data_IF_882134249368
#
_entry.id   IF_882134249368
#
_cell.length_a   1.000
_cell.length_b   1.000
_cell.length_c   1.000
_cell.angle_alpha   90.00
_cell.angle_beta   90.00
_cell.angle_gamma   90.00
#
_symmetry.space_group_name_H-M   'P 1'
#
loop_
_entity.id
_entity.type
_entity.pdbx_description
1 polymer ?
#
# COMPACT_ATOMS: atom_id res chain seq x y z
N UNK A 1 -15.31 -1.28 20.94
CA UNK A 1 -14.76 -1.94 20.47
C UNK A 1 -13.22 -2.38 21.05
N UNK A 2 -12.68 -3.02 21.27
CA UNK A 2 -10.89 -2.62 21.59
C UNK A 2 -10.22 -2.17 20.36
N UNK A 3 -8.84 -2.26 20.27
CA UNK A 3 -8.08 -1.69 19.34
C UNK A 3 -7.72 -3.15 18.11
N UNK A 4 -7.79 -3.87 18.46
CA UNK A 4 -8.10 -5.35 17.73
C UNK A 4 -8.98 -4.98 16.53
N UNK A 5 -10.58 -5.25 17.15
CA UNK A 5 -11.77 -5.21 16.65
C UNK A 5 -11.99 -3.99 15.74
N UNK A 6 -11.25 -2.89 16.16
CA UNK A 6 -11.81 -1.65 15.16
C UNK A 6 -10.51 -1.81 13.95
N UNK A 7 -9.48 -2.53 14.21
CA UNK A 7 -8.44 -2.71 13.02
C UNK A 7 -9.17 -3.70 12.32
N UNK A 8 -9.67 -4.36 12.61
CA UNK A 8 -10.15 -5.57 11.69
C UNK A 8 -11.55 -4.85 11.60
N UNK A 9 -12.21 -4.29 12.07
CA UNK A 9 -13.77 -3.50 11.25
C UNK A 9 -13.16 -2.57 10.16
N UNK A 10 -12.03 -1.93 10.32
CA UNK A 10 -11.59 -0.88 9.38
C UNK A 10 -10.55 -1.56 7.91
N UNK A 11 -10.42 -3.17 8.30
CA UNK A 11 -9.67 -3.61 7.53
C UNK A 11 -10.81 -4.45 6.19
N UNK A 12 -10.23 -4.49 5.00
CA UNK A 12 -10.69 -4.82 3.95
C UNK A 12 -10.94 -6.63 4.32
N UNK A 13 -12.21 -7.07 3.74
CA UNK A 13 -13.48 -6.52 3.41
C UNK A 13 -14.43 -5.97 4.66
N UNK A 14 -14.33 -4.90 4.30
CA UNK A 14 -15.57 -4.09 5.22
C UNK A 14 -17.07 -3.90 4.51
N UNK A 15 -18.05 -2.74 5.07
CA UNK A 15 -19.37 -2.87 4.64
C UNK A 15 -18.88 -0.99 4.42
N UNK A 16 -19.03 -0.56 3.28
CA UNK A 16 -19.36 0.77 3.16
C UNK A 16 -20.24 1.70 3.99
N UNK A 17 -21.34 1.20 3.87
CA UNK A 17 -22.45 1.69 4.29
C UNK A 17 -22.11 1.83 6.01
N UNK A 18 -21.92 0.72 6.25
CA UNK A 18 -21.56 1.01 7.64
C UNK A 18 -20.37 1.89 8.19
N UNK A 19 -19.51 1.58 7.38
CA UNK A 19 -18.18 2.97 7.49
C UNK A 19 -18.91 4.41 7.56
N UNK A 20 -19.29 4.33 6.27
CA UNK A 20 -19.90 5.71 6.51
C UNK A 20 -21.24 6.51 7.59
N UNK A 21 -21.71 5.59 8.07
CA UNK A 21 -22.68 5.70 9.53
C UNK A 21 -22.06 6.06 10.73
N UNK A 22 -20.99 5.52 10.32
CA UNK A 22 -20.37 5.45 11.88
C UNK A 22 -19.02 6.16 12.04
N UNK A 23 -18.75 6.82 10.93
CA UNK A 23 -17.93 7.70 10.39
C UNK A 23 -17.51 8.62 11.85
N UNK A 24 -18.32 9.33 12.51
CA UNK A 24 -18.38 10.15 13.74
C UNK A 24 -17.99 9.12 15.01
N UNK A 25 -18.46 8.17 15.35
CA UNK A 25 -18.30 7.30 16.34
C UNK A 25 -16.38 6.47 16.39
N UNK A 26 -16.21 6.34 14.92
CA UNK A 26 -14.97 5.72 14.82
C UNK A 26 -14.08 6.42 14.98
N UNK A 27 -14.13 8.18 14.27
CA UNK A 27 -12.97 8.93 14.98
C UNK A 27 -13.01 9.39 16.30
N UNK A 28 -13.89 9.08 17.44
CA UNK A 28 -13.99 9.41 18.35
C UNK A 28 -13.20 8.50 19.21
N UNK A 29 -13.39 6.99 19.00
CA UNK A 29 -13.18 6.19 18.84
C UNK A 29 -11.42 5.82 19.08
N UNK A 30 -11.06 5.86 17.89
CA UNK A 30 -9.92 6.05 17.42
C UNK A 30 -8.97 7.27 18.79
N UNK A 31 -9.29 8.39 18.18
CA UNK A 31 -8.62 9.55 19.06
C UNK A 31 -8.70 9.05 20.72
N UNK A 32 -9.65 8.39 21.15
CA UNK A 32 -9.67 7.95 22.70
C UNK A 32 -8.38 6.64 23.08
N UNK A 33 -8.26 6.11 22.15
CA UNK A 33 -7.25 5.04 22.17
C UNK A 33 -6.01 5.73 23.11
N UNK A 34 -5.58 4.99 24.13
CA UNK A 34 -4.56 4.91 25.08
C UNK A 34 -3.05 4.12 24.51
N UNK A 35 -1.93 5.03 24.81
CA UNK A 35 -0.98 4.21 24.61
C UNK A 35 -0.26 4.68 23.06
N UNK A 36 -0.85 5.05 22.56
CA UNK A 36 -0.55 5.82 20.64
C UNK A 36 -0.08 6.91 20.74
N UNK A 37 1.13 6.71 20.33
CA UNK A 37 1.96 8.30 19.83
C UNK A 37 1.90 8.47 18.43
N UNK A 38 0.49 9.27 18.14
CA UNK A 38 0.54 9.70 17.04
C UNK A 38 1.23 10.55 16.00
N UNK A 39 1.91 10.13 14.70
CA UNK A 39 2.47 11.34 14.08
C UNK A 39 1.20 12.56 13.55
N UNK A 40 1.80 13.75 13.53
CA UNK A 40 0.81 14.96 13.18
C UNK A 40 1.73 15.10 11.94
N UNK A 41 0.62 15.63 11.15
CA UNK A 41 0.99 15.57 9.66
C UNK A 41 -0.33 16.81 9.39
N UNK A 42 0.20 17.93 8.51
CA UNK A 42 -0.39 18.75 7.93
C UNK A 42 -0.99 18.54 6.56
N UNK A 43 -2.49 18.19 6.07
CA UNK A 43 -2.81 17.29 4.84
C UNK A 43 -3.95 18.50 4.03
N UNK A 44 -3.06 19.13 2.85
CA UNK A 44 -4.64 19.91 2.28
C UNK A 44 -4.91 18.95 0.82
N UNK A 45 -5.75 19.45 1.02
CA UNK A 45 -7.21 18.89 -0.56
C UNK A 45 -7.09 19.49 -1.00
N UNK A 46 -6.86 19.71 -2.53
CA UNK A 46 -7.16 20.23 -3.31
C UNK A 46 -8.36 19.41 -4.57
N UNK A 47 -9.55 19.63 -4.37
CA UNK A 47 -10.44 19.27 -4.64
C UNK A 47 -10.96 19.78 -5.59
N UNK A 48 -11.39 18.93 -7.01
CA UNK A 48 -12.30 19.22 -8.26
C UNK A 48 -13.46 19.02 -7.66
N UNK A 49 -13.98 18.16 -6.49
CA UNK A 49 -15.03 18.05 -6.60
C UNK A 49 -15.23 17.89 -4.97
N UNK A 50 -16.33 17.92 -4.42
CA UNK A 50 -16.98 17.86 -2.82
C UNK A 50 -16.19 16.65 -2.30
N UNK A 51 -15.71 17.07 -1.44
CA UNK A 51 -14.48 16.25 -0.87
C UNK A 51 -14.64 15.70 0.54
N UNK A 52 -15.45 16.43 1.61
CA UNK A 52 -15.76 16.03 3.15
C UNK A 52 -15.59 14.88 2.98
N UNK A 53 -16.37 14.08 2.53
CA UNK A 53 -17.12 12.59 3.23
C UNK A 53 -15.63 12.24 2.71
N UNK A 54 -14.78 12.49 1.30
CA UNK A 54 -13.43 11.36 1.97
C UNK A 54 -12.27 11.73 2.41
N UNK A 55 -12.48 12.76 2.76
CA UNK A 55 -11.43 13.64 3.68
C UNK A 55 -11.72 13.08 5.20
N UNK A 56 -13.30 12.55 5.57
CA UNK A 56 -13.52 12.04 7.21
C UNK A 56 -13.17 10.51 7.06
N UNK A 57 -13.36 10.39 5.88
CA UNK A 57 -12.86 8.68 5.87
C UNK A 57 -11.43 8.28 5.81
N UNK A 58 -10.63 9.25 4.81
CA UNK A 58 -9.28 9.14 4.83
C UNK A 58 -8.85 9.50 6.27
N UNK A 59 -8.88 10.59 6.97
CA UNK A 59 -8.62 10.96 8.37
C UNK A 59 -8.76 9.45 9.53
N UNK A 60 -10.04 8.74 9.49
CA UNK A 60 -10.15 7.32 9.90
C UNK A 60 -9.37 6.58 9.86
N UNK A 61 -9.06 6.27 8.82
CA UNK A 61 -7.89 5.24 8.06
C UNK A 61 -6.28 5.67 8.62
N UNK A 62 -6.10 6.65 8.36
CA UNK A 62 -4.64 7.55 9.05
C UNK A 62 -4.85 7.57 10.26
N UNK A 63 -5.90 7.63 11.25
CA UNK A 63 -5.71 7.80 12.55
C UNK A 63 -5.49 6.30 13.16
N UNK A 64 -6.27 5.32 12.61
CA UNK A 64 -6.59 3.79 12.66
C UNK A 64 -4.69 3.21 12.64
N UNK A 65 -4.26 4.04 11.71
CA UNK A 65 -2.79 3.57 10.81
C UNK A 65 -1.56 4.44 11.85
N UNK A 66 -2.16 5.22 13.28
CA UNK A 66 -1.75 6.11 14.09
C UNK A 66 -1.03 7.45 13.18
N UNK A 67 -1.38 7.71 12.56
CA UNK A 67 -1.31 9.65 12.04
C UNK A 67 -2.35 10.08 11.93
N UNK A 68 -2.02 11.34 12.88
CA UNK A 68 -2.95 12.07 13.36
C UNK A 68 -2.64 13.22 12.34
N UNK A 69 -4.00 13.83 11.51
CA UNK A 69 -4.30 14.70 9.83
C UNK A 69 -4.73 16.04 10.75
N UNK A 70 -4.18 17.18 10.90
CA UNK A 70 -4.33 18.09 10.48
C UNK A 70 -5.54 18.78 9.01
N UNK A 71 -6.22 18.79 8.44
CA UNK A 71 -6.88 18.73 7.40
C UNK A 71 -7.48 20.01 7.00
N UNK A 72 -6.96 20.63 5.74
CA UNK A 72 -8.05 21.43 5.20
C UNK A 72 -7.95 21.29 3.74
N UNK A 73 -8.99 21.61 3.24
CA UNK A 73 -9.94 21.34 2.05
C UNK A 73 -9.86 22.92 1.07
N UNK A 74 -9.98 22.48 0.27
CA UNK A 74 -9.95 23.67 -1.23
C UNK A 74 -11.30 24.12 -1.14
N UNK A 75 -11.97 25.53 -1.32
CA UNK A 75 -13.51 25.29 -1.92
C UNK A 75 -13.77 25.09 -3.35
N UNK A 76 -14.95 24.58 -3.00
CA UNK A 76 -15.08 23.14 -4.73
C UNK A 76 -14.91 23.81 -6.09
N UNK A 77 -13.88 23.08 -6.23
CA UNK A 77 -13.15 23.08 -8.15
C UNK A 77 -12.36 24.04 -8.04
N UNK A 78 -11.50 24.96 -6.80
CA UNK A 78 -10.58 25.96 -6.63
C UNK A 78 -9.13 24.95 -6.54
N UNK A 79 -9.08 23.92 -6.74
CA UNK A 79 -7.47 23.39 -6.46
C UNK A 79 -6.58 23.95 -7.60
N UNK A 80 -6.78 24.77 -8.50
CA UNK A 80 -5.81 25.55 -9.48
C UNK A 80 -5.43 27.25 -9.28
N UNK A 81 -6.74 27.70 -8.31
CA UNK A 81 -6.32 29.12 -7.94
C UNK A 81 -5.14 28.99 -6.40
N UNK A 82 -6.32 27.88 -5.65
CA UNK A 82 -5.19 27.81 -4.39
C UNK A 82 -3.55 27.04 -4.43
N UNK A 83 -3.69 26.05 -5.52
CA UNK A 83 -2.41 25.92 -5.56
C UNK A 83 -1.36 27.03 -6.44
N UNK A 84 -1.74 27.49 -7.48
CA UNK A 84 -1.12 28.31 -8.54
C UNK A 84 -1.16 29.98 -7.43
N UNK A 85 -2.09 30.34 -7.36
CA UNK A 85 -2.15 31.52 -6.39
C UNK A 85 -3.22 31.25 -4.87
N UNK A 86 -1.76 30.92 -4.02
CA UNK A 86 -2.31 31.08 -2.89
C UNK A 86 -3.02 31.87 -1.46
N UNK A 87 -3.82 31.47 -1.17
CA UNK A 87 -4.43 32.40 -0.10
C UNK A 87 -3.72 32.60 1.23
N UNK A 88 -3.59 33.51 1.81
CA UNK A 88 -2.81 33.79 2.70
C UNK A 88 -2.96 32.81 4.21
N UNK A 89 -3.84 32.06 4.57
CA UNK A 89 -4.62 31.38 4.48
C UNK A 89 -3.43 29.64 4.71
N UNK A 90 -3.28 29.38 3.55
CA UNK A 90 -3.11 28.27 3.03
C UNK A 90 -1.26 28.51 3.14
N UNK A 91 -0.54 29.73 3.05
CA UNK A 91 0.52 29.80 3.35
C UNK A 91 0.84 29.84 4.69
N UNK A 92 0.55 30.06 5.68
CA UNK A 92 0.11 29.89 7.03
C UNK A 92 0.36 28.25 7.29
N UNK A 93 -0.81 27.67 6.85
CA UNK A 93 -1.18 26.17 6.80
C UNK A 93 0.29 25.69 6.86
N UNK A 94 0.91 25.87 5.42
CA UNK A 94 2.26 25.13 5.11
C UNK A 94 1.79 23.38 5.20
N UNK A 95 1.48 23.09 4.22
CA UNK A 95 1.01 21.43 4.20
C UNK A 95 2.38 20.79 3.98
N UNK A 96 2.55 19.41 4.86
CA UNK A 96 3.55 18.48 4.41
C UNK A 96 3.06 17.61 3.42
N UNK A 97 1.60 17.65 3.03
CA UNK A 97 1.38 16.60 1.82
C UNK A 97 0.08 17.24 1.43
N UNK A 98 0.14 17.49 0.34
CA UNK A 98 -1.11 18.10 -0.66
C UNK A 98 -1.52 16.93 -1.75
N UNK A 99 -3.12 16.34 -1.30
CA UNK A 99 -3.58 16.04 -2.21
C UNK A 99 -4.62 16.91 -3.44
N UNK A 100 -3.90 16.57 -4.81
CA UNK A 100 -5.07 16.90 -5.52
C UNK A 100 -5.85 15.54 -5.82
N UNK A 101 -6.84 16.16 -5.79
CA UNK A 101 -7.80 15.42 -6.13
C UNK A 101 -9.14 15.30 -7.28
N UNK A 102 -8.92 14.88 -7.95
CA UNK A 102 -9.79 15.57 -9.18
C UNK A 102 -10.02 14.51 -10.13
N UNK A 103 -11.14 14.73 -11.17
CA UNK A 103 -11.74 13.84 -11.76
C UNK A 103 -12.11 14.03 -13.13
N UNK A 104 -13.02 13.28 -14.12
CA UNK A 104 -13.33 13.34 -15.60
C UNK A 104 -13.95 14.26 -15.30
N UNK A 105 -14.65 14.66 -14.34
CA UNK A 105 -15.44 16.02 -14.59
C UNK A 105 -14.81 17.06 -14.33
N UNK A 106 -13.91 16.58 -14.25
CA UNK A 106 -12.69 18.20 -14.02
C UNK A 106 -12.20 18.65 -15.11
N UNK A 107 -12.09 17.80 -16.12
CA UNK A 107 -11.27 18.07 -17.69
C UNK A 107 -12.33 19.01 -18.54
N UNK A 108 -11.41 19.84 -18.94
CA UNK A 108 -12.23 21.38 -19.24
C UNK A 108 -11.98 21.18 -20.87
N UNK A 109 -10.87 20.46 -21.71
CA UNK A 109 -10.74 20.64 -22.72
C UNK A 109 -11.02 19.55 -23.59
N UNK A 110 -12.32 18.81 -23.46
CA UNK A 110 -12.50 17.41 -23.80
C UNK A 110 -12.43 17.72 -25.53
N UNK A 111 -12.57 16.69 -26.21
CA UNK A 111 -12.34 16.62 -27.66
C UNK A 111 -13.72 16.43 -28.29
N UNK A 112 -14.37 17.35 -29.51
CA UNK A 112 -15.27 16.84 -29.76
C UNK A 112 -15.22 16.04 -31.24
N UNK A 113 -16.47 15.67 -31.97
CA UNK A 113 -16.11 14.74 -32.85
C UNK A 113 -15.67 14.97 -34.33
N UNK A 114 -15.66 16.61 -34.06
CA UNK A 114 -15.12 17.77 -35.60
C UNK A 114 -13.76 17.74 -35.47
N UNK A 115 -12.82 17.46 -34.28
CA UNK A 115 -11.71 17.61 -33.93
C UNK A 115 -10.98 17.01 -35.00
N UNK A 116 -9.55 17.67 -35.44
CA UNK A 116 -9.47 16.60 -35.93
C UNK A 116 -7.49 15.90 -34.93
N UNK A 117 -6.77 15.21 -35.33
CA UNK A 117 -6.07 14.60 -34.69
C UNK A 117 -4.90 15.41 -33.77
N UNK A 118 -4.72 16.39 -34.52
CA UNK A 118 -3.32 17.55 -33.87
C UNK A 118 -4.35 18.47 -32.74
N UNK A 119 -5.60 18.73 -33.30
CA UNK A 119 -6.62 19.67 -32.11
C UNK A 119 -6.66 18.69 -31.01
N UNK A 120 -6.77 17.45 -31.01
CA UNK A 120 -6.88 16.28 -30.15
C UNK A 120 -5.89 16.65 -29.47
N UNK A 121 -4.48 16.39 -29.77
CA UNK A 121 -3.31 16.48 -29.18
C UNK A 121 -2.82 17.63 -28.79
N UNK A 122 -3.51 18.43 -29.28
CA UNK A 122 -2.87 19.97 -28.96
C UNK A 122 -3.76 20.37 -27.74
N UNK A 123 -5.18 19.73 -27.62
CA UNK A 123 -6.23 19.84 -26.30
C UNK A 123 -5.66 19.04 -25.32
N UNK A 124 -5.15 18.17 -25.48
CA UNK A 124 -4.30 17.05 -24.55
C UNK A 124 -3.46 17.73 -23.61
N UNK A 125 -2.30 18.30 -24.71
CA UNK A 125 -1.41 19.42 -24.00
C UNK A 125 -1.74 20.31 -23.25
N UNK A 126 -2.87 21.37 -23.99
CA UNK A 126 -3.22 21.84 -22.73
C UNK A 126 -3.72 21.96 -21.42
N UNK A 127 -4.81 20.53 -21.39
CA UNK A 127 -5.32 19.99 -20.41
C UNK A 127 -4.03 19.45 -19.75
N UNK A 128 -2.89 18.79 -19.73
CA UNK A 128 -1.77 18.66 -18.99
C UNK A 128 -1.27 20.10 -18.18
N UNK A 129 -0.86 21.04 -19.30
CA UNK A 129 0.04 21.93 -18.58
C UNK A 129 -0.47 22.57 -17.88
N UNK A 130 -2.32 22.81 -17.58
CA UNK A 130 -3.10 23.29 -16.34
C UNK A 130 -2.54 22.49 -15.10
N UNK A 131 -2.60 20.38 -15.54
CA UNK A 131 -2.58 20.06 -14.06
C UNK A 131 -0.75 20.55 -13.69
N UNK A 132 -0.03 20.10 -14.52
CA UNK A 132 1.56 20.91 -14.30
C UNK A 132 1.57 22.28 -13.74
N UNK A 133 1.01 22.87 -13.87
CA UNK A 133 0.97 24.26 -13.54
C UNK A 133 0.95 24.46 -11.99
N UNK A 134 -0.08 23.46 -12.01
CA UNK A 134 -0.70 23.58 -10.32
C UNK A 134 0.21 22.74 -9.48
N UNK A 135 0.77 21.60 -9.65
CA UNK A 135 2.09 20.98 -9.46
C UNK A 135 3.51 21.47 -9.10
N UNK A 136 4.11 22.69 -9.89
CA UNK A 136 4.91 23.64 -10.34
C UNK A 136 4.67 24.66 -8.68
N UNK A 137 3.19 25.14 -9.13
CA UNK A 137 2.40 25.84 -7.83
C UNK A 137 2.82 25.52 -6.28
N UNK A 138 2.56 23.84 -6.25
CA UNK A 138 2.64 23.65 -4.95
C UNK A 138 4.17 23.40 -4.82
N UNK A 139 4.91 23.48 -5.53
CA UNK A 139 6.39 22.93 -5.11
C UNK A 139 6.76 24.26 -5.15
N UNK A 140 6.52 25.31 -5.77
CA UNK A 140 6.98 26.78 -5.36
C UNK A 140 6.55 27.40 -3.82
N UNK A 141 5.12 26.85 -3.24
CA UNK A 141 4.66 27.30 -2.30
C UNK A 141 4.79 26.82 -1.44
N UNK A 142 5.31 25.15 -1.10
CA UNK A 142 4.97 24.66 0.02
C UNK A 142 6.20 23.57 -0.41
N UNK A 143 6.87 22.95 1.31
CA UNK A 143 7.67 22.00 1.26
C UNK A 143 6.80 20.38 1.53
N UNK A 144 5.84 20.25 0.62
CA UNK A 144 4.98 19.08 0.74
C UNK A 144 5.61 17.99 -0.50
N UNK A 145 4.88 16.98 -0.01
CA UNK A 145 4.68 15.89 -1.08
C UNK A 145 3.55 16.23 -1.71
N UNK A 146 3.61 16.10 -2.88
CA UNK A 146 1.92 15.75 -3.80
C UNK A 146 1.70 14.51 -4.04
N UNK A 147 0.55 14.61 -3.95
CA UNK A 147 -0.07 13.29 -4.22
C UNK A 147 -0.99 14.17 -5.21
N UNK A 148 -0.97 13.21 -6.29
CA UNK A 148 -2.22 13.80 -7.69
C UNK A 148 -2.66 12.18 -8.17
N UNK A 149 -4.08 12.05 -8.19
CA UNK A 149 -4.81 11.16 -8.90
C UNK A 149 -4.80 11.72 -10.34
N UNK A 150 -4.76 9.74 -11.22
CA UNK A 150 -5.31 10.34 -12.11
C UNK A 150 -6.91 10.11 -12.70
N UNK A 151 -7.20 10.07 -13.77
CA UNK A 151 -9.01 9.93 -14.13
C UNK A 151 -9.34 8.53 -14.06
N UNK A 152 -10.77 8.28 -13.62
CA UNK A 152 -11.10 7.27 -14.02
C UNK A 152 -11.66 7.14 -15.87
N UNK A 153 -12.33 5.94 -16.38
CA UNK A 153 -12.72 6.51 -17.35
C UNK A 153 -13.82 7.41 -17.54
N UNK A 154 -14.51 7.71 -18.89
CA UNK A 154 -16.00 8.44 -18.71
C UNK A 154 -17.30 7.70 -18.38
N UNK A 155 -17.96 7.77 -17.96
CA UNK A 155 -18.89 7.15 -17.35
C UNK A 155 -19.95 6.79 -18.33
N UNK A 156 -19.72 7.45 -19.87
CA UNK A 156 -20.51 7.14 -20.79
C UNK A 156 -19.96 6.93 -22.37
N UNK A 157 -20.33 5.85 -22.97
CA UNK A 157 -19.59 5.29 -24.03
C UNK A 157 -20.53 5.47 -25.49
N UNK A 158 -20.60 7.08 -25.90
CA UNK A 158 -21.81 7.06 -27.26
C UNK A 158 -21.47 6.07 -28.27
N UNK A 159 -19.92 6.03 -28.92
CA UNK A 159 -19.58 5.00 -29.84
C UNK A 159 -19.70 3.52 -29.80
N UNK A 160 -20.36 2.76 -28.45
CA UNK A 160 -20.12 1.57 -27.95
C UNK A 160 -18.35 1.29 -28.50
N UNK A 161 -18.01 -0.06 -28.84
CA UNK A 161 -16.27 -0.66 -29.28
C UNK A 161 -15.81 0.87 -30.13
N UNK A 162 -16.30 1.54 -30.62
CA UNK A 162 -15.63 2.17 -31.77
C UNK A 162 -14.93 3.48 -31.61
N UNK A 163 -15.39 3.54 -30.01
CA UNK A 163 -15.04 5.36 -29.31
C UNK A 163 -13.34 4.26 -28.92
N UNK A 164 -12.90 3.29 -28.51
CA UNK A 164 -11.70 3.34 -28.09
C UNK A 164 -10.77 3.28 -29.50
N UNK A 165 -11.21 3.55 -30.19
CA UNK A 165 -10.18 3.95 -32.06
C UNK A 165 -10.30 5.17 -32.69
N UNK A 166 -11.12 5.89 -31.96
CA UNK A 166 -11.19 7.46 -32.20
C UNK A 166 -10.72 8.14 -31.33
N UNK A 167 -9.89 9.28 -32.31
CA UNK A 167 -8.92 9.99 -31.12
C UNK A 167 -9.54 10.87 -30.72
N UNK A 168 -10.81 11.41 -31.40
CA UNK A 168 -12.26 12.05 -30.21
C UNK A 168 -12.49 11.81 -29.49
N UNK A 169 -12.03 10.29 -29.23
CA UNK A 169 -12.57 9.57 -27.79
C UNK A 169 -12.36 10.29 -25.92
N UNK A 170 -13.36 10.47 -25.53
CA UNK A 170 -13.50 11.26 -24.33
C UNK A 170 -12.22 9.82 -23.53
N UNK A 171 -12.72 8.35 -23.80
CA UNK A 171 -11.44 8.08 -23.05
C UNK A 171 -10.02 7.28 -23.79
N UNK A 172 -10.12 7.47 -24.86
CA UNK A 172 -9.25 7.73 -25.35
C UNK A 172 -7.92 9.29 -24.89
N UNK A 173 -8.78 10.08 -24.45
CA UNK A 173 -7.84 11.23 -24.68
C UNK A 173 -7.78 11.01 -22.52
N UNK A 174 -8.17 10.26 -22.03
CA UNK A 174 -8.41 10.29 -20.57
C UNK A 174 -7.24 9.47 -20.70
N UNK A 175 -7.07 7.95 -21.13
CA UNK A 175 -5.91 7.38 -21.18
C UNK A 175 -4.77 8.11 -21.66
N UNK A 176 -4.55 9.61 -22.66
CA UNK A 176 -3.50 9.69 -22.66
C UNK A 176 -2.97 10.75 -21.97
N UNK A 177 -3.91 11.27 -21.18
CA UNK A 177 -3.96 12.20 -19.57
C UNK A 177 -3.23 11.46 -18.49
N UNK A 178 -3.54 10.30 -18.25
CA UNK A 178 -3.10 9.31 -17.36
C UNK A 178 -1.77 8.69 -17.85
N UNK A 179 -1.32 8.59 -19.29
CA UNK A 179 -0.23 8.50 -19.60
C UNK A 179 0.81 9.35 -19.07
N UNK A 180 0.85 10.51 -19.88
CA UNK A 180 1.68 11.69 -19.44
C UNK A 180 1.64 12.36 -17.83
N UNK A 181 0.45 12.02 -17.07
CA UNK A 181 0.75 12.08 -15.45
C UNK A 181 2.07 10.86 -14.90
N UNK A 182 1.65 9.52 -15.32
CA UNK A 182 2.87 8.71 -15.00
C UNK A 182 3.93 8.99 -15.46
N UNK A 183 4.04 9.59 -16.25
CA UNK A 183 5.54 10.32 -16.71
C UNK A 183 5.85 11.19 -16.54
N UNK A 184 5.05 12.28 -15.78
CA UNK A 184 5.57 12.67 -14.59
C UNK A 184 5.70 12.43 -13.37
N UNK A 185 5.45 11.59 -12.91
CA UNK A 185 5.87 11.25 -11.84
C UNK A 185 7.14 10.06 -11.44
N UNK A 186 7.37 9.53 -12.39
CA UNK A 186 8.59 9.21 -12.93
C UNK A 186 9.77 9.77 -12.40
N UNK A 187 9.55 10.48 -13.11
CA UNK A 187 10.30 11.75 -13.15
C UNK A 187 10.82 13.09 -11.92
N UNK A 188 9.87 13.29 -11.55
CA UNK A 188 9.62 14.17 -9.82
C UNK A 188 9.98 13.61 -8.47
N UNK A 189 10.61 14.07 -7.97
CA UNK A 189 10.59 14.06 -6.92
C UNK A 189 9.64 14.28 -5.73
N UNK A 190 8.80 13.62 -4.76
CA UNK A 190 8.14 14.37 -3.91
C UNK A 190 6.68 14.37 -4.74
N UNK A 191 6.73 13.82 -5.73
CA UNK A 191 4.90 13.31 -6.65
C UNK A 191 4.87 12.24 -6.55
N UNK A 192 3.32 11.97 -6.48
CA UNK A 192 2.71 10.25 -6.14
C UNK A 192 1.73 10.30 -6.86
N UNK A 193 1.64 9.65 -8.03
CA UNK A 193 0.54 8.57 -8.73
C UNK A 193 -0.25 8.37 -7.80
N UNK A 194 -1.90 8.43 -7.15
CA UNK A 194 -2.95 7.81 -6.38
C UNK A 194 -4.12 7.32 -8.30
N UNK A 195 -3.64 5.85 -8.24
CA UNK A 195 -4.09 5.55 -9.40
C UNK A 195 -5.71 5.09 -9.03
N UNK A 196 -6.53 6.06 -9.45
CA UNK A 196 -8.17 6.05 -9.78
C UNK A 196 -8.56 5.26 -10.36
N UNK A 197 -7.99 5.26 -11.86
CA UNK A 197 -7.88 4.60 -13.38
C UNK A 197 -8.82 3.38 -12.87
N UNK A 198 -7.43 2.40 -12.37
CA UNK A 198 -7.39 0.74 -11.52
C UNK A 198 -8.16 0.98 -10.15
N UNK A 199 -8.69 1.47 -9.88
CA UNK A 199 -9.14 1.46 -8.54
C UNK A 199 -10.79 1.22 -9.16
N UNK A 200 -11.32 2.87 -10.20
CA UNK A 200 -12.52 2.42 -11.11
C UNK A 200 -13.25 1.39 -11.78
N UNK A 201 -11.71 0.43 -11.70
CA UNK A 201 -11.84 -0.75 -12.71
C UNK A 201 -12.12 -1.94 -11.82
N UNK A 202 -11.43 -1.85 -10.87
CA UNK A 202 -11.58 -3.00 -9.83
C UNK A 202 -12.87 -2.68 -8.76
N UNK A 203 -13.25 -1.60 -8.79
CA UNK A 203 -15.12 -1.70 -8.27
C UNK A 203 -15.98 -1.96 -9.38
N UNK A 204 -15.59 -1.34 -10.44
CA UNK A 204 -16.64 -1.29 -11.94
C UNK A 204 -16.82 0.16 -11.22
N UNK A 205 -17.20 0.28 -13.15
CA UNK A 205 -16.86 1.60 -13.70
C UNK A 205 -19.23 2.58 -13.36
N UNK A 206 -19.35 1.05 -13.55
CA UNK A 206 -20.51 0.76 -13.22
C UNK A 206 -21.21 1.66 -11.92
N UNK A 207 -20.71 1.05 -10.89
CA UNK A 207 -20.78 1.58 -9.24
C UNK A 207 -19.72 2.45 -8.80
N UNK A 208 -18.78 3.43 -9.84
CA UNK A 208 -18.01 3.54 -9.62
C UNK A 208 -18.87 5.23 -9.51
N UNK A 209 -19.93 5.50 -10.33
CA UNK A 209 -19.95 7.06 -10.23
C UNK A 209 -21.86 7.16 -10.46
N UNK A 210 -22.63 8.10 -9.23
CA UNK A 210 -23.46 8.27 -9.62
C UNK A 210 -24.01 9.49 -10.20
N UNK A 211 -25.00 9.37 -11.29
CA UNK A 211 -24.80 10.69 -11.86
C UNK A 211 -25.70 11.53 -11.19
N UNK A 212 -27.01 11.40 -9.79
CA UNK A 212 -27.66 11.98 -9.21
C UNK A 212 -26.89 12.78 -8.31
N UNK A 213 -26.37 11.93 -7.49
CA UNK A 213 -25.31 12.49 -6.13
C UNK A 213 -24.38 13.84 -7.11
N UNK A 214 -23.58 13.43 -8.04
CA UNK A 214 -23.05 14.35 -8.42
C UNK A 214 -23.57 15.62 -9.31
N UNK A 215 -24.90 16.01 -9.37
CA UNK A 215 -25.71 16.73 -10.04
C UNK A 215 -26.19 17.44 -8.21
N UNK A 216 -26.83 16.79 -7.57
CA UNK A 216 -26.90 16.69 -6.17
C UNK A 216 -26.33 17.81 -5.28
N UNK A 217 -24.57 16.87 -5.56
CA UNK A 217 -23.97 16.99 -4.30
C UNK A 217 -22.50 16.92 -4.96
N UNK A 218 -21.71 17.36 -5.82
CA UNK A 218 -21.06 17.09 -6.78
C UNK A 218 -19.97 16.16 -6.12
N UNK A 219 -20.57 14.75 -6.03
CA UNK A 219 -19.33 13.61 -5.61
C UNK A 219 -19.26 13.50 -6.66
N UNK A 220 -17.65 13.33 -6.99
CA UNK A 220 -17.31 12.89 -8.11
C UNK A 220 -17.37 10.76 -8.24
N UNK A 221 -17.57 10.49 -7.02
CA UNK A 221 -17.53 9.14 -7.65
C UNK A 221 -19.04 8.93 -6.44
N UNK A 222 -19.61 7.62 -6.43
CA UNK A 222 -20.69 6.95 -5.64
C UNK A 222 -20.36 7.15 -4.08
N UNK A 223 -21.28 7.31 -3.36
CA UNK A 223 -21.05 7.30 -1.70
C UNK A 223 -20.65 6.48 -1.14
N UNK A 224 -20.68 5.12 -1.72
CA UNK A 224 -20.60 3.96 -0.87
C UNK A 224 -19.17 3.57 -1.67
N UNK A 225 -18.78 3.99 -2.55
CA UNK A 225 -17.44 3.92 -2.97
C UNK A 225 -16.01 4.65 -2.29
N UNK A 226 -16.51 6.02 -1.66
CA UNK A 226 -15.84 6.84 -0.79
C UNK A 226 -14.68 6.28 0.23
N UNK A 227 -15.11 5.14 0.97
CA UNK A 227 -14.47 4.28 1.95
C UNK A 227 -12.93 3.47 1.11
N UNK A 228 -13.24 2.78 -0.05
CA UNK A 228 -12.44 2.30 -0.55
C UNK A 228 -11.40 3.06 -1.13
N UNK A 229 -11.93 4.08 -2.00
CA UNK A 229 -10.41 5.17 -2.22
C UNK A 229 -10.52 5.61 -1.24
N UNK A 230 -10.55 6.38 0.14
CA UNK A 230 -9.70 6.91 1.04
C UNK A 230 -9.08 5.75 1.50
N UNK A 231 -9.30 4.25 1.58
CA UNK A 231 -8.28 3.49 2.54
C UNK A 231 -7.30 3.52 1.82
N UNK A 232 -7.65 3.23 -0.01
CA UNK A 232 -6.52 3.31 -0.82
C UNK A 232 -5.39 4.62 -0.86
N UNK A 233 -6.08 5.58 -0.46
CA UNK A 233 -5.19 6.88 -0.45
C UNK A 233 -4.83 6.62 1.02
N UNK A 234 -4.84 6.41 1.82
CA UNK A 234 -4.21 6.21 3.34
C UNK A 234 -3.11 5.17 2.96
N UNK A 235 -3.26 4.10 2.54
CA UNK A 235 -2.00 3.20 1.72
C UNK A 235 -0.90 3.82 1.29
N UNK A 236 -1.20 5.06 0.37
CA UNK A 236 -0.41 5.38 -0.68
C UNK A 236 0.60 6.32 0.99
N UNK A 237 -0.59 7.35 1.55
CA UNK A 237 0.16 8.27 2.50
C UNK A 237 0.97 7.05 3.38
N UNK A 238 0.01 5.96 4.32
CA UNK A 238 1.16 5.34 5.27
C UNK A 238 2.40 5.29 4.27
N UNK A 239 2.56 4.62 3.23
CA UNK A 239 3.72 4.07 2.59
C UNK A 239 4.95 5.12 2.44
N UNK A 240 4.32 6.28 2.17
CA UNK A 240 5.25 7.47 2.09
C UNK A 240 5.88 7.75 3.05
N UNK A 241 4.85 7.77 4.54
CA UNK A 241 5.63 8.14 5.95
C UNK A 241 6.23 6.60 6.37
N UNK A 242 6.30 6.16 5.73
CA UNK A 242 7.21 4.71 5.79
C UNK A 242 6.35 4.12 7.27
N UNK A 243 5.60 3.59 6.84
CA UNK A 243 4.36 2.42 7.65
C UNK A 243 4.07 1.30 6.79
N UNK A 244 4.70 0.88 5.68
CA UNK A 244 4.87 -0.29 5.23
C UNK A 244 5.30 -1.36 5.70
N UNK A 245 4.26 -2.34 5.39
CA UNK A 245 4.82 -3.53 6.14
C UNK A 245 5.56 -4.17 5.14
N UNK A 246 7.10 -5.40 5.98
CA UNK A 246 8.23 -5.61 5.55
C UNK A 246 8.26 -6.97 5.59
N UNK A 247 7.55 -7.89 6.18
CA UNK A 247 7.80 -9.43 5.89
C UNK A 247 5.89 -10.16 5.99
N UNK A 248 5.94 -11.10 5.33
CA UNK A 248 4.68 -11.65 5.53
C UNK A 248 4.98 -12.95 5.88
N UNK A 249 4.01 -13.27 6.87
CA UNK A 249 4.24 -14.91 7.69
C UNK A 249 3.26 -15.42 6.96
N UNK A 250 3.56 -16.80 7.03
CA UNK A 250 2.34 -17.66 6.38
C UNK A 250 2.46 -19.05 7.35
N UNK A 251 1.53 -19.45 7.08
CA UNK A 251 1.11 -20.71 7.64
C UNK A 251 1.51 -21.24 6.15
N UNK A 252 1.03 -22.91 6.36
CA UNK A 252 1.34 -23.84 4.57
C UNK A 252 0.39 -24.46 4.67
N UNK A 253 -0.14 -25.49 5.64
CA UNK A 253 -1.57 -26.31 5.44
C UNK A 253 -2.76 -25.39 5.45
N UNK A 254 -3.90 -25.73 4.44
CA UNK A 254 -4.19 -24.61 3.98
C UNK A 254 -4.21 -23.35 3.45
N UNK A 255 -2.86 -23.04 3.81
CA UNK A 255 -2.53 -21.55 3.49
C UNK A 255 -2.10 -21.50 1.64
N UNK A 256 -0.70 -22.04 1.91
CA UNK A 256 0.01 -21.86 0.23
C UNK A 256 -0.09 -23.67 -0.54
N UNK A 257 -0.98 -24.56 0.48
CA UNK A 257 -1.67 -25.42 -0.73
C UNK A 257 -2.69 -25.93 0.39
N UNK A 258 -3.22 -27.13 -0.59
CA UNK A 258 -4.66 -27.39 0.18
C UNK A 258 -4.54 -28.89 0.96
N UNK A 259 -4.94 -29.20 1.91
CA UNK A 259 -4.87 -30.75 3.20
C UNK A 259 -3.67 -30.01 3.78
N UNK A 260 -3.82 -30.98 4.36
CA UNK A 260 -2.90 -31.15 6.08
C UNK A 260 -1.59 -32.73 5.53
N UNK A 261 -0.58 -31.34 5.39
CA UNK A 261 0.59 -32.52 4.28
C UNK A 261 1.16 -33.53 5.59
N UNK A 262 0.86 -33.65 6.57
CA UNK A 262 1.15 -34.77 7.74
C UNK A 262 0.37 -35.76 7.68
N UNK A 263 -0.96 -35.47 7.48
CA UNK A 263 -1.90 -36.85 7.02
C UNK A 263 -1.89 -37.07 5.64
N UNK A 264 -1.85 -36.27 4.54
CA UNK A 264 -1.55 -36.59 3.08
C UNK A 264 -0.60 -37.03 2.29
N UNK A 265 0.69 -36.31 3.06
CA UNK A 265 1.98 -36.41 2.34
C UNK A 265 1.85 -35.50 1.15
N UNK A 266 3.36 -35.70 0.36
CA UNK A 266 3.47 -34.47 -0.55
C UNK A 266 3.02 -34.92 -1.38
N UNK A 267 2.53 -35.64 -1.98
CA UNK A 267 2.05 -36.90 -3.17
C UNK A 267 0.03 -36.31 -3.19
N UNK A 268 -0.44 -35.77 -1.62
CA UNK A 268 -1.56 -36.21 -1.25
C UNK A 268 -2.18 -34.05 -1.19
N UNK A 269 -1.40 -33.80 -1.61
CA UNK A 269 -1.66 -32.31 -1.00
C UNK A 269 -2.24 -31.54 -2.17
N UNK A 270 -3.44 -30.62 -2.22
CA UNK A 270 -4.05 -29.52 -3.58
C UNK A 270 -2.95 -29.13 -3.82
N UNK A 271 -2.09 -29.08 -4.80
CA UNK A 271 -1.14 -28.02 -5.57
C UNK A 271 -1.08 -28.56 -6.86
N UNK A 272 -0.98 -27.64 -7.87
CA UNK A 272 -0.95 -28.05 -9.35
C UNK A 272 -2.04 -27.30 -10.15
N UNK A 273 -2.13 -28.11 -11.31
CA UNK A 273 -3.26 -27.80 -12.62
C UNK A 273 -4.20 -28.59 -12.80
N UNK A 274 -4.46 -29.60 -11.52
CA UNK A 274 -5.91 -30.60 -12.05
C UNK A 274 -6.66 -30.21 -11.42
N UNK A 275 -6.77 -29.17 -10.53
CA UNK A 275 -8.13 -28.47 -9.88
C UNK A 275 -8.30 -27.15 -9.37
N UNK A 276 -9.36 -26.65 -9.50
CA UNK A 276 -9.33 -24.79 -9.47
C UNK A 276 -8.99 -24.54 -8.10
N UNK A 277 -8.40 -25.54 -7.24
CA UNK A 277 -8.06 -25.08 -6.25
C UNK A 277 -6.44 -24.74 -6.07
N UNK A 278 -6.44 -26.14 -6.40
CA UNK A 278 -4.58 -26.34 -6.68
C UNK A 278 -4.10 -25.02 -7.48
N UNK A 279 -4.65 -24.49 -8.63
CA UNK A 279 -4.39 -23.59 -9.28
C UNK A 279 -4.34 -22.56 -8.66
N UNK A 280 -5.42 -22.35 -7.69
CA UNK A 280 -5.40 -20.74 -6.87
C UNK A 280 -4.40 -20.74 -6.31
N UNK A 281 -3.91 -22.12 -5.41
CA UNK A 281 -2.26 -22.23 -4.82
C UNK A 281 -1.22 -21.77 -5.42
N UNK A 282 -0.99 -22.33 -6.72
CA UNK A 282 -0.19 -22.08 -7.58
C UNK A 282 -0.54 -20.41 -7.72
N UNK A 283 -0.83 -19.80 -8.17
CA UNK A 283 -1.64 -18.83 -8.12
C UNK A 283 -0.53 -17.86 -7.09
N UNK A 284 -1.56 -18.23 -5.78
CA UNK A 284 -1.13 -17.23 -5.06
C UNK A 284 0.52 -17.79 -4.45
N UNK A 285 1.18 -18.96 -4.58
CA UNK A 285 2.52 -19.15 -4.49
C UNK A 285 3.00 -18.42 -5.19
N UNK A 286 2.41 -18.12 -6.51
CA UNK A 286 3.24 -16.69 -7.91
C UNK A 286 3.29 -15.49 -6.97
N UNK A 287 2.08 -14.99 -6.81
CA UNK A 287 2.00 -13.87 -5.73
C UNK A 287 2.87 -13.20 -4.84
N UNK A 288 3.11 -14.49 -4.16
CA UNK A 288 3.84 -14.64 -2.73
C UNK A 288 5.55 -14.03 -3.15
N UNK A 289 5.57 -15.22 -4.19
CA UNK A 289 7.04 -14.83 -4.99
C UNK A 289 7.26 -13.95 -5.17
N UNK A 290 6.22 -13.04 -5.91
CA UNK A 290 5.92 -11.61 -6.63
C UNK A 290 6.56 -10.87 -5.03
N UNK A 291 6.37 -10.91 -4.17
CA UNK A 291 6.45 -9.65 -3.31
C UNK A 291 7.90 -9.81 -2.32
N UNK A 292 8.18 -11.00 -2.61
CA UNK A 292 9.92 -11.57 -2.28
C UNK A 292 10.61 -10.84 -2.96
N UNK A 293 10.69 -11.01 -4.60
CA UNK A 293 11.28 -10.64 -5.51
C UNK A 293 11.35 -8.61 -5.42
N UNK A 294 10.26 -7.99 -4.85
CA UNK A 294 10.21 -6.55 -4.51
C UNK A 294 10.73 -6.36 -3.47
N UNK A 295 11.65 -7.48 -2.53
CA UNK A 295 11.95 -6.93 -1.29
C UNK A 295 11.60 -7.38 0.10
N UNK A 296 10.17 -7.97 -0.01
CA UNK A 296 9.42 -8.13 1.14
C UNK A 296 9.89 -9.65 1.71
N UNK A 297 10.09 -9.78 3.33
CA UNK A 297 10.77 -10.75 3.61
C UNK A 297 9.55 -11.72 3.78
N UNK A 298 9.69 -13.35 3.65
CA UNK A 298 8.80 -14.08 3.72
C UNK A 298 9.44 -15.07 4.62
N UNK A 299 8.04 -15.41 5.85
CA UNK A 299 8.74 -16.62 6.58
C UNK A 299 7.48 -17.24 7.05
N UNK A 300 7.87 -18.51 7.62
CA UNK A 300 6.74 -19.86 7.46
C UNK A 300 6.54 -19.56 9.20
N UNK A 301 5.40 -19.97 9.48
CA UNK A 301 4.88 -20.23 11.04
C UNK A 301 3.80 -21.28 10.95
N UNK A 302 3.90 -22.06 11.13
CA UNK A 302 3.23 -23.56 11.13
C UNK A 302 3.40 -24.47 11.88
N UNK A 303 2.13 -25.31 12.79
CA UNK A 303 1.90 -26.25 13.07
C UNK A 303 2.27 -27.92 12.83
N UNK A 304 3.58 -28.39 12.18
CA UNK A 304 3.99 -29.36 11.53
C UNK A 304 5.47 -29.85 12.36
N UNK A 305 5.87 -30.71 12.22
CA UNK A 305 6.96 -31.25 11.69
C UNK A 305 7.83 -30.73 10.81
N UNK A 306 9.04 -30.10 11.85
CA UNK A 306 9.91 -29.08 10.28
C UNK A 306 10.02 -29.74 8.95
N UNK A 307 10.86 -31.17 9.25
CA UNK A 307 11.01 -31.61 7.93
C UNK A 307 9.72 -32.08 7.03
N UNK A 308 8.97 -32.72 7.48
CA UNK A 308 7.66 -33.13 7.16
C UNK A 308 6.99 -31.60 6.61
N UNK A 309 7.34 -30.15 6.95
CA UNK A 309 6.72 -29.28 6.11
C UNK A 309 7.57 -28.87 5.46
N UNK A 310 9.06 -29.10 5.39
CA UNK A 310 9.61 -28.39 4.06
C UNK A 310 9.18 -29.86 3.15
N UNK A 311 9.28 -30.77 2.97
CA UNK A 311 9.07 -31.62 2.42
C UNK A 311 7.82 -31.45 1.24
N UNK A 312 7.09 -30.44 1.35
CA UNK A 312 5.92 -29.89 0.41
C UNK A 312 6.35 -29.11 -0.76
N UNK A 313 7.10 -28.24 -0.10
CA UNK A 313 8.28 -27.76 -1.38
C UNK A 313 8.44 -28.46 -2.43
N UNK A 314 9.19 -29.61 -2.03
CA UNK A 314 9.27 -30.17 -3.07
C UNK A 314 8.07 -30.96 -4.17
N UNK A 315 7.22 -30.29 -3.71
CA UNK A 315 6.14 -30.73 -4.72
C UNK A 315 6.32 -30.33 -6.11
N UNK A 316 6.25 -30.78 -7.01
CA UNK A 316 6.85 -30.68 -9.13
C UNK A 316 5.87 -29.54 -9.06
N UNK A 317 4.63 -28.89 -8.36
CA UNK A 317 3.78 -27.74 -8.83
C UNK A 317 4.21 -26.41 -7.92
N UNK A 318 4.91 -26.89 -6.99
CA UNK A 318 5.32 -25.86 -5.87
C UNK A 318 6.09 -24.83 -6.79
N UNK A 319 5.75 -23.05 -6.38
CA UNK A 319 6.41 -21.90 -7.00
C UNK A 319 7.51 -21.63 -5.65
N UNK A 320 7.61 -21.54 -4.87
CA UNK A 320 8.34 -21.44 -3.83
C UNK A 320 9.24 -22.32 -3.08
N UNK A 321 10.30 -22.32 -2.69
CA UNK A 321 11.08 -22.89 -2.50
C UNK A 321 11.53 -22.47 -0.92
N UNK A 322 12.02 -23.81 -0.17
CA UNK A 322 12.53 -23.31 1.15
C UNK A 322 13.57 -21.77 1.42
N UNK A 323 14.54 -21.84 0.25
CA UNK A 323 15.59 -20.74 0.46
C UNK A 323 14.76 -19.51 0.49
N UNK A 324 13.35 -19.30 -0.36
CA UNK A 324 12.70 -18.06 -0.48
C UNK A 324 12.15 -17.59 0.79
N UNK A 325 12.41 -18.28 1.91
CA UNK A 325 12.17 -17.63 3.16
C UNK A 325 13.10 -17.31 4.17
N UNK A 326 13.13 -15.86 4.87
CA UNK A 326 14.28 -15.90 5.17
C UNK A 326 13.99 -16.11 7.16
N UNK A 327 13.10 -16.84 7.87
CA UNK A 327 12.85 -17.92 8.61
C UNK A 327 12.13 -18.95 8.28
N UNK A 328 12.06 -19.82 8.93
CA UNK A 328 11.69 -20.80 9.02
C UNK A 328 10.78 -21.74 9.83
N UNK A 329 9.64 -21.48 10.79
CA UNK A 329 9.15 -22.02 12.15
C UNK A 329 8.09 -23.03 11.92
N UNK A 330 8.58 -24.20 11.80
CA UNK A 330 7.32 -25.43 11.90
C UNK A 330 7.71 -26.27 13.22
N UNK A 331 6.85 -26.27 13.77
CA UNK A 331 6.66 -26.51 15.50
C UNK A 331 5.49 -26.59 15.95
N UNK A 332 5.13 -26.98 17.48
CA UNK A 332 4.38 -27.35 18.00
C UNK A 332 3.71 -26.06 18.85
N UNK A 333 5.28 -24.98 18.84
CA UNK A 333 4.89 -24.00 19.90
C UNK A 333 3.79 -23.00 19.14
N UNK A 334 3.13 -22.20 19.93
CA UNK A 334 1.84 -21.09 19.87
C UNK A 334 2.76 -20.35 18.58
N UNK A 335 1.78 -19.95 18.04
CA UNK A 335 2.26 -18.70 16.68
C UNK A 335 2.59 -17.83 17.01
N UNK A 336 1.63 -16.89 18.10
CA UNK A 336 2.33 -15.52 18.32
C UNK A 336 3.67 -15.74 18.90
N UNK A 337 4.64 -16.74 19.71
CA UNK A 337 5.46 -17.08 20.29
C UNK A 337 6.51 -17.57 19.09
N UNK A 338 6.14 -17.64 18.06
CA UNK A 338 6.76 -18.16 16.77
C UNK A 338 7.43 -16.77 16.16
N UNK A 339 6.11 -16.16 15.67
CA UNK A 339 6.19 -14.82 15.25
C UNK A 339 6.69 -14.01 16.00
N UNK A 340 6.87 -14.22 16.86
CA UNK A 340 7.89 -13.01 18.52
C UNK A 340 9.36 -13.43 17.67
N UNK A 341 9.25 -14.84 17.75
CA UNK A 341 11.18 -15.27 17.81
C UNK A 341 11.26 -14.62 16.26
N UNK A 342 10.43 -14.67 14.99
CA UNK A 342 10.74 -14.85 13.95
C UNK A 342 10.65 -13.40 13.89
N UNK A 343 10.27 -12.15 14.32
CA UNK A 343 10.89 -11.01 14.42
C UNK A 343 11.94 -10.45 14.91
N UNK A 344 12.25 -11.35 15.87
CA UNK A 344 13.58 -11.16 16.75
C UNK A 344 14.38 -11.35 15.89
N UNK A 345 14.86 -12.86 15.07
CA UNK A 345 15.77 -13.21 14.30
C UNK A 345 16.23 -11.94 12.75
N UNK A 346 14.75 -11.82 12.86
CA UNK A 346 14.91 -10.92 11.43
C UNK A 346 15.09 -9.31 11.70
N UNK A 347 15.76 -9.31 13.50
CA UNK A 347 15.67 -7.61 13.74
C UNK A 347 14.76 -6.79 13.25
N UNK A 348 13.57 -7.18 13.00
CA UNK A 348 12.42 -5.91 12.84
C UNK A 348 11.19 -6.34 13.65
N UNK A 349 10.65 -5.36 13.74
CA UNK A 349 9.18 -4.66 14.73
C UNK A 349 8.02 -5.69 14.37
N UNK A 350 7.49 -5.67 15.07
CA UNK A 350 6.23 -6.80 15.21
C UNK A 350 4.92 -5.97 14.22
N UNK A 351 5.31 -4.38 14.39
CA UNK A 351 4.71 -3.44 13.15
C UNK A 351 4.59 -3.48 12.09
N UNK A 352 6.03 -4.10 11.42
CA UNK A 352 6.07 -4.40 10.25
C UNK A 352 5.79 -5.98 9.46
N UNK A 353 5.12 -6.78 10.35
CA UNK A 353 4.47 -7.83 9.78
C UNK A 353 3.37 -8.32 9.75
N UNK A 354 2.65 -8.94 8.39
CA UNK A 354 1.59 -9.49 7.98
C UNK A 354 1.52 -11.17 8.28
N UNK A 355 0.47 -11.24 9.00
CA UNK A 355 0.18 -13.03 9.14
C UNK A 355 -1.02 -13.80 8.62
N UNK A 356 -0.49 -14.36 7.67
CA UNK A 356 -1.87 -14.90 7.08
C UNK A 356 -1.92 -16.19 7.62
N UNK A 357 -3.08 -16.58 8.10
CA UNK A 357 -3.43 -18.14 7.89
C UNK A 357 -4.96 -18.24 8.13
N UNK A 358 -4.98 -19.79 7.37
CA UNK A 358 -6.72 -20.04 7.30
C UNK A 358 -7.51 -20.41 8.03
N UNK A 359 -6.72 -20.75 9.77
CA UNK A 359 -7.49 -20.86 10.73
C UNK A 359 -8.25 -19.64 11.47
N UNK A 360 -8.95 -19.16 11.60
CA UNK A 360 -9.79 -18.06 12.33
C UNK A 360 -9.08 -18.49 14.18
N UNK A 361 -9.10 -19.63 14.58
CA UNK A 361 -8.35 -19.87 15.96
C UNK A 361 -6.99 -19.12 16.06
N UNK A 362 -6.31 -19.47 15.16
CA UNK A 362 -4.79 -19.13 15.08
C UNK A 362 -4.66 -17.37 14.74
N UNK A 363 -5.74 -16.79 14.02
CA UNK A 363 -5.61 -15.63 13.77
C UNK A 363 -6.19 -14.70 15.16
N UNK A 364 -6.94 -15.35 15.50
CA UNK A 364 -7.74 -14.57 17.07
C UNK A 364 -6.59 -14.57 17.99
N UNK A 365 -5.85 -15.80 17.82
CA UNK A 365 -4.75 -15.98 18.68
C UNK A 365 -4.18 -14.71 18.90
N UNK A 366 -3.42 -14.98 17.59
CA UNK A 366 -2.56 -14.06 16.65
C UNK A 366 -2.23 -11.99 17.46
N UNK A 367 -4.28 -12.02 17.09
CA UNK A 367 -4.78 -10.64 17.47
C UNK A 367 -4.49 -10.03 18.89
N UNK A 368 -4.89 -11.05 19.38
CA UNK A 368 -5.07 -10.91 21.07
C UNK A 368 -3.60 -10.49 21.53
N UNK A 369 -2.88 -11.30 21.33
CA UNK A 369 -1.38 -11.58 21.95
C UNK A 369 -0.34 -10.82 21.18
N UNK A 370 -0.74 -10.20 19.99
CA UNK A 370 -0.01 -9.62 19.00
C UNK A 370 -0.71 -8.36 18.34
N UNK A 371 -0.98 -7.34 19.09
CA UNK A 371 -1.91 -6.43 18.60
C UNK A 371 -0.85 -5.80 17.20
N UNK A 372 -0.24 -5.67 17.57
CA UNK A 372 0.66 -4.84 16.18
C UNK A 372 0.95 -5.51 14.82
N UNK A 373 1.20 -6.85 15.04
CA UNK A 373 0.92 -7.49 13.75
C UNK A 373 -0.58 -7.42 13.01
N UNK A 374 -0.20 -7.61 11.41
CA UNK A 374 -1.62 -7.36 10.61
C UNK A 374 -2.14 -8.85 10.70
N UNK A 375 -2.75 -8.97 10.75
CA UNK A 375 -4.08 -10.02 10.64
C UNK A 375 -4.81 -9.90 9.90
N UNK A 376 -4.72 -9.99 8.71
CA UNK A 376 -6.06 -10.35 7.06
C UNK A 376 -6.91 -11.26 7.70
N UNK A 377 -8.44 -10.56 7.55
CA UNK A 377 -9.63 -11.55 7.94
C UNK A 377 -9.61 -12.43 6.37
N UNK A 378 -9.37 -13.78 6.06
CA UNK A 378 -9.69 -14.61 4.99
C UNK A 378 -10.29 -15.67 5.23
N UNK A 379 -11.15 -15.98 4.06
CA UNK A 379 -11.99 -17.55 4.09
C UNK A 379 -11.07 -18.55 4.14
N UNK A 380 -11.31 -19.54 4.95
CA UNK A 380 -10.49 -20.74 4.64
C UNK A 380 -10.90 -21.49 3.74
N UNK A 381 -12.04 -21.81 3.31
CA UNK A 381 -12.32 -22.35 1.73
C UNK A 381 -12.48 -21.46 0.51
N UNK A 382 -11.94 -20.67 0.86
CA UNK A 382 -11.60 -19.92 -0.56
C UNK A 382 -10.44 -19.15 -1.08
N UNK A 383 -9.22 -19.75 -0.87
CA UNK A 383 -8.13 -19.55 -1.36
C UNK A 383 -8.01 -18.05 -2.72
N UNK A 384 -9.01 -18.21 -3.43
CA UNK A 384 -8.95 -16.97 -4.83
C UNK A 384 -9.34 -15.83 -4.22
N UNK A 385 -10.13 -15.72 -2.69
CA UNK A 385 -10.24 -14.04 -2.14
C UNK A 385 -8.40 -14.00 -1.61
N UNK A 386 -7.36 -14.70 -1.57
CA UNK A 386 -6.09 -14.58 -0.73
C UNK A 386 -5.18 -13.25 -1.17
N UNK A 387 -5.13 -13.22 -2.35
CA UNK A 387 -4.74 -12.33 -3.41
C UNK A 387 -5.41 -10.67 -2.83
N UNK A 388 -6.56 -10.87 -3.26
CA UNK A 388 -7.42 -9.70 -2.96
C UNK A 388 -7.60 -9.18 -1.66
N UNK A 389 -7.40 -9.81 -0.98
CA UNK A 389 -7.25 -9.23 0.92
C UNK A 389 -5.80 -8.37 1.13
N UNK A 390 -4.56 -9.25 0.62
CA UNK A 390 -3.60 -8.77 0.85
C UNK A 390 -3.72 -7.41 -0.19
N UNK A 391 -4.04 -7.20 -1.33
CA UNK A 391 -3.51 -5.86 -1.96
C UNK A 391 -5.25 -4.81 -1.65
N UNK A 392 -6.19 -5.14 -1.38
CA UNK A 392 -7.16 -4.48 -0.86
C UNK A 392 -7.28 -3.73 0.53
N UNK A 393 -5.64 -4.60 1.31
CA UNK A 393 -5.26 -3.80 2.37
C UNK A 393 -4.44 -3.33 2.62
N UNK A 394 -3.81 -3.32 1.76
CA UNK A 394 -2.10 -2.01 0.77
C UNK A 394 -1.16 -2.58 1.68
N UNK A 395 -0.66 -3.92 2.43
CA UNK A 395 0.49 -4.12 3.26
C UNK A 395 1.29 -3.97 2.93
N UNK A 396 1.46 -3.99 1.65
CA UNK A 396 3.11 -3.96 1.13
C UNK A 396 2.81 -2.31 0.04
N UNK A 397 1.97 -1.64 -0.36
CA UNK A 397 2.40 -0.52 -0.52
C UNK A 397 4.00 -0.10 -0.93
N UNK A 398 4.03 0.17 -2.06
CA UNK A 398 5.35 0.80 -2.07
C UNK A 398 5.42 2.18 -3.46
N UNK A 399 6.11 2.84 -2.69
CA UNK A 399 6.72 4.45 -3.08
C UNK A 399 7.40 4.44 -4.17
N UNK A 400 8.82 3.76 -4.12
CA UNK A 400 9.51 3.57 -4.83
C UNK A 400 10.03 2.23 -5.22
N UNK A 401 10.47 2.05 -6.24
CA UNK A 401 11.24 0.79 -6.66
C UNK A 401 12.98 1.18 -6.32
N UNK A 402 14.41 0.61 -5.10
CA UNK A 402 15.60 0.84 -5.32
C UNK A 402 16.26 -0.69 -5.56
N UNK A 403 17.23 -0.52 -5.81
CA UNK A 403 18.22 -1.41 -6.44
C UNK A 403 18.73 -2.41 -4.65
N UNK A 404 18.38 -1.94 -3.56
CA UNK A 404 18.70 -2.27 -2.57
C UNK A 404 17.27 -3.44 -2.14
N UNK A 405 16.14 -3.21 -2.77
CA UNK A 405 14.88 -3.81 -2.11
C UNK A 405 15.31 -5.23 -2.77
N UNK A 406 15.71 -4.99 -4.18
CA UNK A 406 15.65 -6.69 -4.50
C UNK A 406 17.05 -7.44 -4.03
N UNK A 407 17.74 -6.90 -3.27
CA UNK A 407 18.69 -7.22 -2.47
C UNK A 407 18.86 -7.53 -1.36
N UNK A 408 17.72 -7.13 -0.68
CA UNK A 408 17.11 -7.49 0.86
C UNK A 408 17.01 -8.62 1.21
N UNK A 409 16.82 -9.11 0.64
CA UNK A 409 16.83 -11.04 0.78
C UNK A 409 18.17 -11.80 1.07
N UNK A 410 18.91 -11.63 -0.40
CA UNK A 410 20.50 -12.12 0.13
C UNK A 410 21.27 -11.31 1.13
N UNK A 411 20.77 -9.74 1.52
CA UNK A 411 21.35 -9.30 2.57
C UNK A 411 21.17 -10.30 4.07
N UNK A 412 19.63 -10.56 4.28
CA UNK A 412 19.38 -10.97 5.05
C UNK A 412 19.72 -12.61 5.48
N UNK A 413 19.75 -13.25 4.35
CA UNK A 413 20.15 -14.35 4.08
C UNK A 413 21.71 -14.68 4.99
N UNK A 414 22.77 -13.97 4.30
CA UNK A 414 24.23 -13.42 4.76
C UNK A 414 23.81 -13.23 6.01
N UNK A 415 23.30 -12.32 6.94
CA UNK A 415 23.35 -11.92 7.81
C UNK A 415 22.46 -13.28 8.91
N UNK A 416 21.70 -13.99 8.69
CA UNK A 416 21.80 -15.19 9.49
C UNK A 416 22.63 -15.82 9.43
N UNK A 417 23.71 -16.73 8.32
CA UNK A 417 24.74 -17.14 8.02
C UNK A 417 26.13 -16.29 9.32
N UNK A 418 25.88 -14.83 8.86
CA UNK A 418 26.84 -14.33 9.95
C UNK A 418 26.28 -14.99 11.34
N UNK A 419 25.58 -14.70 12.12
CA UNK A 419 24.82 -14.79 13.38
C UNK A 419 25.13 -16.66 13.50
N UNK A 420 25.33 -17.46 12.57
CA UNK A 420 25.34 -18.73 12.95
C UNK A 420 26.83 -18.98 12.83
N UNK A 421 27.66 -17.73 12.09
CA UNK A 421 29.04 -17.64 12.51
C UNK A 421 29.47 -17.72 13.83
N UNK A 422 29.03 -16.65 14.23
CA UNK A 422 29.06 -16.17 15.16
C UNK A 422 28.91 -16.79 16.50
N UNK A 423 27.62 -17.18 16.80
CA UNK A 423 27.75 -18.22 17.44
C UNK A 423 28.95 -19.74 17.81
N UNK A 424 29.31 -19.66 16.26
CA UNK A 424 30.62 -20.72 16.29
C UNK A 424 31.85 -20.06 16.94
N UNK A 425 31.57 -18.53 16.52
CA UNK A 425 33.05 -17.91 16.98
C UNK A 425 33.49 -17.70 18.36
N UNK A 426 34.66 -18.22 18.77
CA UNK A 426 35.20 -18.21 20.90
C UNK A 426 35.58 -16.80 21.02
N UNK A 427 35.59 -15.59 20.58
CA UNK A 427 35.18 -14.28 20.91
C UNK A 427 35.14 -13.09 19.76
N UNK A 428 34.04 -12.53 20.54
CA UNK A 428 33.20 -11.24 19.76
C UNK A 428 34.88 -10.12 18.94
N UNK A 429 35.49 -10.31 19.52
CA UNK A 429 36.83 -9.39 18.75
C UNK A 429 37.44 -9.75 17.47
N UNK A 430 37.39 -11.14 17.41
CA UNK A 430 37.53 -11.89 16.14
C UNK A 430 36.37 -11.97 15.17
N UNK A 431 35.09 -12.45 15.54
CA UNK A 431 34.41 -11.63 14.59
C UNK A 431 34.50 -10.46 13.95
N UNK A 432 34.05 -9.23 14.40
CA UNK A 432 34.55 -7.93 14.13
C UNK A 432 35.54 -8.22 13.01
N UNK A 433 36.59 -8.30 13.54
CA UNK A 433 37.64 -8.31 12.26
C UNK A 433 37.62 -9.31 11.19
N UNK A 434 36.82 -10.24 11.27
CA UNK A 434 36.51 -10.92 10.48
C UNK A 434 35.77 -10.42 9.27
N UNK A 435 35.18 -9.51 9.91
CA UNK A 435 33.83 -8.82 8.60
C UNK A 435 34.66 -7.98 8.08
N UNK A 436 35.51 -7.50 7.96
CA UNK A 436 36.36 -6.32 7.28
C UNK A 436 35.51 -5.15 6.59
N UNK A 437 35.12 -4.44 7.78
CA UNK A 437 34.01 -3.66 7.54
C UNK A 437 34.74 -2.27 7.18
N UNK A 438 34.24 -1.35 6.07
CA UNK A 438 34.53 -0.25 5.45
C UNK A 438 33.59 0.63 5.87
N UNK A 439 33.64 1.81 6.32
CA UNK A 439 32.62 3.30 6.08
C UNK A 439 33.01 4.46 5.73
N UNK A 440 32.09 4.61 4.78
CA UNK A 440 32.68 6.18 4.25
C UNK A 440 31.58 7.48 4.75
N UNK A 441 31.90 8.45 5.28
CA UNK A 441 31.30 9.11 5.95
C UNK A 441 31.36 10.68 5.10
N UNK A 442 30.20 11.00 4.43
CA UNK A 442 30.15 12.47 3.53
C UNK A 442 28.89 13.30 3.96
N UNK A 443 28.76 14.25 3.12
CA UNK A 443 27.86 15.23 3.63
C UNK A 443 26.88 14.32 2.60
N UNK A 444 25.67 15.29 2.82
CA UNK A 444 24.65 14.46 1.65
C UNK A 444 24.78 14.97 0.64
N UNK A 445 24.02 14.36 -0.39
CA UNK A 445 23.54 14.65 -1.99
C UNK A 445 22.65 14.41 -2.48
N UNK A 446 22.11 15.41 -3.44
CA UNK A 446 20.74 15.10 -4.02
C UNK A 446 20.24 13.98 -4.22
N UNK A 447 21.40 13.27 -5.24
CA UNK A 447 21.23 11.88 -5.59
C UNK A 447 20.96 10.80 -4.56
N UNK A 448 21.02 11.32 -3.14
CA UNK A 448 20.51 10.12 -2.18
C UNK A 448 19.74 10.52 -1.42
N UNK A 449 19.45 11.89 -1.29
CA UNK A 449 17.53 12.28 -0.62
C UNK A 449 16.64 11.67 -0.57
N UNK A 450 16.20 10.55 -2.00
CA UNK A 450 14.98 9.73 -1.97
C UNK A 450 15.44 8.80 -0.71
N UNK A 451 16.82 7.97 -0.92
CA UNK A 451 17.13 7.08 -0.03
C UNK A 451 17.54 7.60 1.49
N UNK A 452 17.98 8.34 1.44
CA UNK A 452 18.06 8.59 2.96
C UNK A 452 16.77 9.34 3.82
N UNK A 453 15.59 9.82 3.20
CA UNK A 453 14.31 10.11 3.67
C UNK A 453 13.72 8.12 3.73
N UNK A 454 14.26 7.69 3.00
CA UNK A 454 13.43 6.09 3.23
C UNK A 454 14.33 5.05 4.58
N UNK A 455 15.12 5.63 4.28
CA UNK A 455 16.30 5.02 5.44
C UNK A 455 15.89 6.11 6.94
N UNK A 456 15.60 6.45 6.96
CA UNK A 456 15.27 7.29 8.64
C UNK A 456 13.82 7.86 8.71
N UNK A 457 12.90 7.09 7.73
CA UNK A 457 11.68 6.47 8.14
C UNK A 457 11.52 4.94 8.21
N UNK A 458 12.35 4.29 7.49
CA UNK A 458 12.34 2.44 7.53
C UNK A 458 13.05 2.08 9.25
N UNK A 459 14.74 3.46 9.68
CA UNK A 459 14.74 2.79 10.61
C UNK A 459 14.67 3.27 11.81
N UNK A 460 14.89 2.07 12.96
CA UNK A 460 13.93 2.54 14.13
C UNK A 460 14.74 2.05 15.25
N UNK A 461 16.03 1.54 15.03
CA UNK A 461 17.14 1.36 15.95
C UNK A 461 18.40 2.06 15.40
N UNK A 462 18.79 3.29 16.07
CA UNK A 462 19.53 4.07 16.21
C UNK A 462 18.94 5.37 15.40
N UNK A 463 17.54 5.39 15.49
CA UNK A 463 16.99 6.82 15.25
C UNK A 463 16.26 7.12 16.48
N UNK A 464 17.32 8.34 17.22
CA UNK A 464 17.25 8.40 18.71
C UNK A 464 16.18 9.63 18.67
N UNK A 465 16.12 10.63 17.72
CA UNK A 465 15.13 11.46 17.74
C UNK A 465 13.64 11.16 17.31
N UNK A 466 13.71 9.72 16.76
CA UNK A 466 12.12 9.04 16.65
C UNK A 466 11.30 9.92 15.34
N UNK A 467 12.00 10.78 14.57
CA UNK A 467 11.66 11.95 13.74
C UNK A 467 11.60 11.18 12.15
N UNK A 468 10.44 11.43 11.68
CA UNK A 468 10.81 10.68 10.36
C UNK A 468 9.89 11.96 9.49
N UNK A 469 11.27 12.15 8.36
CA UNK A 469 11.11 13.19 6.90
C UNK A 469 10.76 12.38 5.80
N UNK A 470 10.47 13.45 5.06
CA UNK A 470 9.79 12.97 3.81
C UNK A 470 11.24 13.49 2.81
N UNK A 471 11.64 13.67 1.53
CA UNK A 471 12.23 14.22 0.88
C UNK A 471 12.18 15.97 0.49
N UNK A 472 11.02 16.33 0.81
CA UNK A 472 10.46 17.71 1.37
C UNK A 472 11.50 18.36 2.22
N UNK A 473 11.81 17.64 3.69
CA UNK A 473 12.29 18.21 4.87
C UNK A 473 13.52 18.02 4.75
#
# INVERSE_FOLDING_TARGET
MDNAEIKTFLSWPFESDVLMRRQKSLKRQLLDREGISYLKKRIAIFGGSTTTDFKNMLEIFLLAAGIQAEFRESEYNQYYEDSVFPSQEWMEFQPDIVMVFTSFVNLTHLPVMTDSQQEVEKKAKLEYEKYESVWKGIERNYKAVVIQNNFEMPYMCPLGSFDAALYQSHGRFVNILNHLFAKYAQTQPNFYLFDIHRLAASVGLANWHNRFQYYAYKLAMNYDVIPIVALHAAHLMRAILGYSKKCLVLDLDNTLWGGEIGDVGVDGIELGHETPGGEAYVEFQSYVLSLQRRGILLAVCSKNEEDIAKEGFHHPDSVLKVEDFADFKANWDTKDRNIRRIAANLNIGLDSMVFLDDNPVERQLVRENLPEVSVPEVDPTNVFSYIQVLEENGYFEICSLSEDDFLRNETYRQNTQRMELKNQSDSYDEFLKSLDMEAEICSFRPVYFERISQLTNKSNQFNLTTRRYTVAD
#
